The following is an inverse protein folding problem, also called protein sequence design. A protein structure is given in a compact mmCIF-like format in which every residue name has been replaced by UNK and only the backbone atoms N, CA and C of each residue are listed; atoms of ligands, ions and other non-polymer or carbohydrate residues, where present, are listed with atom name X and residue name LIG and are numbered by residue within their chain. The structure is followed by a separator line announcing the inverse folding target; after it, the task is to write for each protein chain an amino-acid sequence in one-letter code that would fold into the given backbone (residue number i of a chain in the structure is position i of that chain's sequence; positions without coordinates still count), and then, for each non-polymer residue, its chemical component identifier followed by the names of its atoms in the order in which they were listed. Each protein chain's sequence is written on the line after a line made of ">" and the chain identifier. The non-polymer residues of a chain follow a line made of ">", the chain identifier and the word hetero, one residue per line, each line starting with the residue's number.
data_IF_690884757067
#
_entry.id   IF_690884757067
#
_cell.length_a   1.000
_cell.length_b   1.000
_cell.length_c   1.000
_cell.angle_alpha   90.00
_cell.angle_beta   90.00
_cell.angle_gamma   90.00
#
_symmetry.space_group_name_H-M   'P 1'
#
loop_
_entity.id
_entity.type
_entity.pdbx_description
1 polymer ?
#
# COMPACT_ATOMS: atom_id res chain seq x y z
N UNK A 1 4.47 24.68 -35.60
CA UNK A 1 5.29 25.22 -35.93
C UNK A 1 6.08 25.39 -34.83
N UNK A 2 5.80 26.07 -33.38
CA UNK A 2 6.21 25.59 -32.15
C UNK A 2 7.05 25.17 -31.47
N UNK A 3 6.83 23.56 -31.72
CA UNK A 3 7.26 22.21 -31.41
C UNK A 3 8.56 22.08 -31.77
N UNK A 4 9.21 22.88 -33.03
CA UNK A 4 10.24 22.07 -33.99
C UNK A 4 10.80 23.42 -34.07
N UNK A 5 10.28 24.90 -33.38
CA UNK A 5 11.21 26.05 -32.93
C UNK A 5 12.15 25.87 -31.63
N UNK A 6 11.25 24.92 -30.62
CA UNK A 6 11.51 25.15 -29.07
C UNK A 6 12.66 23.87 -29.21
N UNK A 7 13.99 24.17 -28.47
CA UNK A 7 15.07 23.32 -28.41
C UNK A 7 15.07 23.49 -26.46
N UNK A 8 15.43 22.07 -26.19
CA UNK A 8 15.57 21.49 -25.20
C UNK A 8 16.60 20.65 -24.40
N UNK A 9 17.41 21.00 -23.86
CA UNK A 9 18.68 20.36 -23.63
C UNK A 9 19.14 20.34 -21.82
N UNK A 10 19.65 19.02 -21.44
CA UNK A 10 20.48 19.14 -20.11
C UNK A 10 21.50 19.99 -20.54
N UNK A 11 21.28 20.93 -18.88
CA UNK A 11 23.11 22.15 -19.04
C UNK A 11 24.06 21.18 -18.68
N UNK A 12 24.58 19.57 -18.32
CA UNK A 12 24.97 18.38 -18.17
C UNK A 12 24.42 17.22 -18.11
N UNK A 13 25.11 16.03 -18.41
CA UNK A 13 24.88 14.83 -18.09
C UNK A 13 24.21 14.82 -16.63
N UNK A 14 24.87 15.41 -15.67
CA UNK A 14 24.64 15.30 -14.25
C UNK A 14 23.73 16.83 -13.53
N UNK A 15 23.13 16.97 -14.66
CA UNK A 15 22.97 18.28 -14.19
C UNK A 15 21.10 18.17 -14.09
N UNK A 16 20.39 18.48 -12.91
CA UNK A 16 19.25 18.86 -12.77
C UNK A 16 18.40 20.10 -13.35
N UNK A 17 19.18 20.81 -14.24
CA UNK A 17 18.97 21.99 -14.82
C UNK A 17 18.53 21.41 -16.98
N UNK A 18 17.38 22.28 -16.95
CA UNK A 18 17.19 22.31 -18.20
C UNK A 18 17.28 23.61 -19.09
N UNK A 19 18.02 23.66 -20.29
CA UNK A 19 17.91 25.19 -20.78
C UNK A 19 17.30 24.74 -22.01
N UNK A 20 15.60 25.83 -21.62
CA UNK A 20 14.75 25.77 -22.97
C UNK A 20 15.08 27.06 -23.90
N UNK A 21 15.16 27.05 -25.26
CA UNK A 21 15.16 27.68 -26.04
C UNK A 21 14.52 27.88 -26.97
N UNK A 22 13.78 29.06 -27.70
CA UNK A 22 12.81 28.99 -28.85
C UNK A 22 13.25 30.05 -29.94
N UNK A 23 13.26 29.96 -30.99
CA UNK A 23 13.46 30.90 -31.84
C UNK A 23 12.23 31.27 -32.68
N UNK A 24 11.87 32.55 -32.55
CA UNK A 24 10.86 33.51 -32.81
C UNK A 24 11.09 34.62 -33.63
N UNK A 25 10.45 35.17 -34.36
CA UNK A 25 10.71 36.73 -35.05
C UNK A 25 9.99 37.93 -34.18
N UNK A 26 9.54 37.36 -33.00
CA UNK A 26 9.31 38.69 -32.06
C UNK A 26 9.96 38.18 -30.59
N UNK A 27 10.91 38.98 -29.72
CA UNK A 27 10.90 38.31 -28.69
C UNK A 27 10.41 37.54 -27.55
N UNK A 28 9.15 38.97 -27.56
CA UNK A 28 7.85 39.11 -26.93
C UNK A 28 7.45 38.04 -26.87
N UNK A 29 6.86 37.42 -27.80
CA UNK A 29 6.18 36.40 -28.24
C UNK A 29 6.84 34.61 -27.97
N UNK A 30 8.13 35.02 -28.17
CA UNK A 30 9.17 33.71 -27.79
C UNK A 30 9.45 33.61 -26.15
N UNK A 31 9.40 34.74 -25.03
CA UNK A 31 8.86 35.13 -23.71
C UNK A 31 7.83 34.57 -23.24
N UNK A 32 7.09 34.56 -23.99
CA UNK A 32 5.16 34.52 -23.91
C UNK A 32 4.88 32.68 -23.71
N UNK A 33 6.01 32.59 -24.52
CA UNK A 33 5.79 30.92 -24.83
C UNK A 33 6.69 29.90 -24.30
N UNK A 34 7.79 30.69 -24.12
CA UNK A 34 8.88 29.94 -22.59
C UNK A 34 8.17 29.86 -21.38
N UNK A 35 7.66 30.96 -20.80
CA UNK A 35 6.89 31.53 -19.61
C UNK A 35 5.49 30.19 -19.30
N UNK A 36 4.62 30.39 -20.72
CA UNK A 36 3.50 30.06 -20.25
C UNK A 36 3.78 28.37 -20.52
N UNK A 37 5.01 27.41 -21.23
CA UNK A 37 5.36 26.22 -20.99
C UNK A 37 6.11 26.06 -19.38
N UNK A 38 6.55 27.24 -18.74
CA UNK A 38 6.91 26.79 -17.48
C UNK A 38 6.05 26.55 -16.16
N UNK A 39 4.94 27.77 -16.24
CA UNK A 39 3.52 27.62 -16.08
C UNK A 39 2.57 26.20 -16.10
N UNK A 40 2.37 25.79 -16.95
CA UNK A 40 2.25 24.46 -17.87
C UNK A 40 2.64 23.28 -17.10
N UNK A 41 4.24 23.18 -17.42
CA UNK A 41 4.65 22.46 -16.40
C UNK A 41 4.67 22.13 -15.22
N UNK A 42 4.59 23.33 -14.32
CA UNK A 42 4.91 23.30 -12.82
C UNK A 42 3.33 23.04 -12.17
N UNK A 43 2.25 23.78 -12.64
CA UNK A 43 0.91 23.10 -12.80
C UNK A 43 0.80 21.27 -12.90
N UNK A 44 1.27 21.14 -13.88
CA UNK A 44 1.44 19.29 -14.48
C UNK A 44 1.85 18.70 -13.21
N UNK A 45 3.17 19.19 -13.26
CA UNK A 45 3.88 18.48 -11.86
C UNK A 45 2.97 18.49 -10.29
N UNK A 46 2.29 19.65 -10.04
CA UNK A 46 1.60 20.07 -8.88
C UNK A 46 0.51 19.10 -9.48
N UNK A 47 -0.39 18.77 -9.99
CA UNK A 47 -1.25 18.05 -9.94
C UNK A 47 -0.99 16.89 -10.30
N UNK A 48 0.61 16.23 -10.82
CA UNK A 48 1.01 14.53 -10.20
C UNK A 48 1.22 14.29 -9.40
N UNK A 49 1.67 15.15 -8.24
CA UNK A 49 2.02 14.89 -7.33
C UNK A 49 0.61 14.88 -6.57
N UNK A 50 0.13 16.09 -6.64
CA UNK A 50 -1.24 15.74 -5.89
C UNK A 50 -2.25 14.81 -5.99
N UNK A 51 -1.91 14.12 -6.86
CA UNK A 51 -2.90 12.53 -7.49
C UNK A 51 -2.35 11.20 -6.61
N UNK A 52 -1.04 11.58 -6.73
CA UNK A 52 -0.68 10.60 -6.11
C UNK A 52 -0.76 10.60 -4.81
N UNK A 53 -0.82 11.87 -3.97
CA UNK A 53 -0.96 12.45 -2.68
C UNK A 53 -2.98 11.99 -2.39
N UNK A 54 -3.96 12.24 -3.30
CA UNK A 54 -4.89 11.44 -3.12
C UNK A 54 -5.26 10.36 -3.12
N UNK A 55 -4.79 9.63 -4.27
CA UNK A 55 -4.97 8.34 -4.32
C UNK A 55 -4.30 7.67 -2.70
N UNK A 56 -2.97 7.76 -2.20
CA UNK A 56 -2.44 7.39 -0.81
C UNK A 56 -3.39 7.65 0.29
N UNK A 57 -3.79 8.59 0.27
CA UNK A 57 -5.29 9.59 1.58
C UNK A 57 -6.28 8.80 1.32
N UNK A 58 -7.01 8.45 0.25
CA UNK A 58 -7.98 7.51 -0.14
C UNK A 58 -7.76 5.84 0.29
N UNK A 59 -6.86 5.59 0.09
CA UNK A 59 -6.20 4.17 0.66
C UNK A 59 -5.57 4.08 2.35
N UNK A 60 -5.27 5.33 3.24
CA UNK A 60 -5.31 5.34 4.30
C UNK A 60 -6.59 5.58 4.37
N UNK A 61 -7.56 6.21 4.63
CA UNK A 61 -8.57 6.52 5.14
C UNK A 61 -9.70 5.06 5.08
N UNK A 62 -9.44 4.58 3.74
CA UNK A 62 -10.21 2.83 3.83
C UNK A 62 -9.79 2.38 4.71
N UNK A 63 -8.12 2.26 4.91
CA UNK A 63 -7.70 1.33 5.93
C UNK A 63 -7.88 1.51 7.33
N UNK A 64 -7.55 2.96 7.45
CA UNK A 64 -8.30 3.09 9.35
C UNK A 64 -9.69 2.66 9.67
N UNK A 65 -10.44 2.74 8.39
CA UNK A 65 -12.14 2.39 8.95
C UNK A 65 -11.68 0.67 9.31
N UNK A 66 -11.28 -0.15 8.32
CA UNK A 66 -11.08 -1.80 8.50
C UNK A 66 -10.51 -1.73 9.90
N UNK A 67 -9.14 -1.30 10.34
CA UNK A 67 -8.58 -1.18 11.36
C UNK A 67 -9.27 -0.73 12.82
N UNK A 68 -10.10 0.41 13.02
CA UNK A 68 -11.34 0.60 13.69
C UNK A 68 -12.00 -0.59 14.18
N UNK A 69 -12.78 -1.17 13.08
CA UNK A 69 -13.49 -2.10 13.05
C UNK A 69 -13.29 -3.27 13.75
N UNK A 70 -11.73 -4.06 12.93
CA UNK A 70 -10.53 -5.48 13.81
C UNK A 70 -10.61 -4.55 15.29
N UNK A 71 -9.87 -3.93 15.50
CA UNK A 71 -9.94 -2.90 16.51
C UNK A 71 -11.07 -3.14 17.70
N UNK A 72 -11.84 -2.74 17.97
CA UNK A 72 -13.30 -2.63 18.33
C UNK A 72 -13.60 -3.98 18.46
N UNK A 73 -13.73 -5.53 17.52
CA UNK A 73 -14.10 -6.73 18.05
C UNK A 73 -13.13 -7.29 18.77
N UNK A 74 -11.94 -6.64 19.16
CA UNK A 74 -10.88 -7.02 19.66
C UNK A 74 -10.96 -6.51 21.28
N UNK A 75 -11.35 -5.32 21.33
CA UNK A 75 -11.34 -5.58 22.36
C UNK A 75 -12.86 -5.77 23.41
N UNK A 76 -14.00 -5.51 22.30
CA UNK A 76 -14.99 -6.36 22.94
C UNK A 76 -14.45 -8.19 23.56
N UNK A 77 -14.09 -8.74 22.50
CA UNK A 77 -13.57 -9.82 22.83
C UNK A 77 -12.57 -10.40 23.82
N UNK A 78 -11.54 -9.10 24.29
CA UNK A 78 -10.36 -8.94 25.64
C UNK A 78 -11.61 -8.70 26.49
N UNK A 79 -12.44 -7.76 26.63
CA UNK A 79 -13.19 -7.74 27.60
C UNK A 79 -14.51 -8.80 28.05
N UNK A 80 -14.92 -9.59 27.28
CA UNK A 80 -15.18 -10.64 27.04
C UNK A 80 -14.88 -11.49 27.97
N UNK A 81 -13.57 -12.06 27.39
CA UNK A 81 -12.90 -12.69 27.69
C UNK A 81 -12.48 -12.32 29.58
N UNK A 82 -11.95 -11.30 29.69
CA UNK A 82 -12.06 -11.13 30.96
C UNK A 82 -12.97 -11.22 32.16
N UNK A 83 -14.31 -10.80 31.91
CA UNK A 83 -15.57 -10.89 32.22
C UNK A 83 -16.02 -12.69 32.21
N UNK A 84 -15.63 -13.49 31.65
CA UNK A 84 -15.90 -14.90 31.68
C UNK A 84 -14.76 -15.39 32.40
N UNK A 85 -13.86 -14.98 32.89
CA UNK A 85 -12.61 -15.66 33.51
C UNK A 85 -11.61 -14.84 34.45
N UNK A 86 -12.82 -13.95 35.23
CA UNK A 86 -12.21 -13.27 36.10
C UNK A 86 -11.89 -14.62 37.15
N UNK A 87 -10.26 -14.77 37.44
CA UNK A 87 -9.81 -16.21 37.85
C UNK A 87 -8.83 -15.07 39.01
N UNK A 88 -9.27 -14.44 39.97
CA UNK A 88 -7.98 -14.47 40.90
C UNK A 88 -7.03 -15.47 41.20
N UNK A 89 -5.99 -15.41 41.11
CA UNK A 89 -4.61 -16.23 41.54
C UNK A 89 -4.17 -17.39 41.47
N UNK A 90 -4.88 -18.00 39.63
CA UNK A 90 -4.12 -18.83 39.65
C UNK A 90 -2.76 -18.21 38.45
N UNK A 91 -2.06 -17.90 39.03
CA UNK A 91 -1.07 -16.63 38.81
C UNK A 91 0.42 -16.81 38.08
N UNK A 92 1.25 -17.59 38.60
CA UNK A 92 1.36 -17.54 37.48
C UNK A 92 1.17 -18.34 35.72
N UNK A 93 1.08 -18.95 35.77
CA UNK A 93 0.57 -19.84 34.66
C UNK A 93 -0.71 -19.33 34.27
N UNK A 94 -1.61 -18.64 34.26
CA UNK A 94 -2.82 -18.21 33.71
C UNK A 94 -2.22 -16.62 33.31
N UNK A 95 -0.84 -16.15 34.22
CA UNK A 95 -0.37 -14.66 33.53
C UNK A 95 0.46 -14.58 32.27
N UNK A 96 0.98 -16.06 32.31
CA UNK A 96 1.84 -16.21 31.57
C UNK A 96 0.67 -16.39 30.23
N UNK A 97 -0.21 -17.27 30.38
CA UNK A 97 -1.26 -18.07 29.00
C UNK A 97 -1.63 -16.43 28.15
N UNK A 98 -2.31 -15.47 29.53
CA UNK A 98 -3.05 -14.12 28.91
C UNK A 98 -1.96 -12.88 28.63
N UNK A 99 -0.55 -13.56 28.64
CA UNK A 99 0.09 -12.45 28.05
C UNK A 99 0.55 -13.36 26.62
N UNK A 100 0.63 -14.52 26.66
CA UNK A 100 1.04 -14.94 25.19
C UNK A 100 -0.04 -14.99 24.36
N UNK A 101 -1.20 -15.24 25.38
CA UNK A 101 -2.55 -15.17 24.42
C UNK A 101 -2.89 -13.44 23.86
N UNK A 102 -2.46 -12.26 24.54
CA UNK A 102 -2.74 -11.08 24.36
C UNK A 102 -1.80 -10.66 23.18
N UNK A 103 -0.29 -11.38 22.90
CA UNK A 103 0.53 -11.35 21.66
C UNK A 103 0.39 -11.63 20.78
N UNK A 104 0.11 -13.07 20.73
CA UNK A 104 -0.96 -13.69 19.64
C UNK A 104 -2.03 -12.95 19.20
N UNK A 105 -2.81 -12.10 20.04
CA UNK A 105 -4.11 -11.37 19.26
C UNK A 105 -3.71 -10.30 18.55
N UNK A 106 -2.26 -9.50 19.17
CA UNK A 106 -1.47 -8.13 18.44
C UNK A 106 -1.35 -8.69 17.03
N UNK A 107 -0.24 -9.68 17.30
CA UNK A 107 0.00 -10.13 15.80
C UNK A 107 -0.72 -10.89 15.26
N UNK A 108 -1.80 -11.69 15.35
CA UNK A 108 -3.10 -12.06 14.18
C UNK A 108 -3.72 -10.58 13.86
N UNK A 109 -3.73 -9.08 14.39
CA UNK A 109 -4.57 -7.84 14.22
C UNK A 109 -3.19 -7.82 12.84
N UNK A 110 -1.71 -7.53 13.27
CA UNK A 110 -0.98 -6.98 12.39
C UNK A 110 -1.45 -8.01 11.00
N UNK A 111 -1.12 -9.17 11.37
CA UNK A 111 -1.01 -9.81 10.14
C UNK A 111 -2.21 -9.90 9.22
N UNK A 112 -3.64 -9.80 10.21
CA UNK A 112 -4.58 -9.55 8.88
C UNK A 112 -4.88 -8.53 8.51
N UNK A 113 -4.12 -7.26 9.03
CA UNK A 113 -4.21 -5.90 8.46
C UNK A 113 -3.10 -5.91 7.18
N UNK A 114 -2.21 -6.62 7.60
CA UNK A 114 -1.31 -6.75 6.13
C UNK A 114 -2.06 -7.78 5.25
N UNK A 115 -2.28 -8.78 5.69
CA UNK A 115 -3.37 -9.48 4.44
C UNK A 115 -4.56 -8.53 3.67
N UNK A 116 -5.47 -7.57 4.55
CA UNK A 116 -6.36 -7.11 3.83
C UNK A 116 -5.88 -6.13 3.21
N UNK A 117 -3.97 -5.32 3.51
CA UNK A 117 -3.79 -4.64 2.54
C UNK A 117 -3.18 -4.93 1.13
N UNK A 118 -2.75 -6.16 1.31
CA UNK A 118 -2.69 -7.04 0.34
C UNK A 118 -3.45 -7.42 -0.40
N UNK A 119 -4.74 -8.08 -0.28
CA UNK A 119 -5.49 -8.00 -0.66
C UNK A 119 -6.40 -6.89 -1.44
N UNK A 120 -6.32 -5.47 -0.96
CA UNK A 120 -6.77 -4.60 -1.48
C UNK A 120 -6.06 -4.27 -2.97
N UNK A 121 -4.64 -4.21 -2.68
CA UNK A 121 -3.60 -3.85 -3.98
C UNK A 121 -4.13 -4.42 -4.81
N UNK A 122 -3.75 -6.25 -4.92
CA UNK A 122 -4.63 -7.20 -5.30
C UNK A 122 -5.95 -6.75 -6.18
N UNK A 123 -7.02 -6.42 -5.32
CA UNK A 123 -8.27 -5.99 -6.16
C UNK A 123 -8.01 -4.73 -7.08
N UNK A 124 -7.39 -3.60 -6.71
CA UNK A 124 -7.12 -2.36 -7.26
C UNK A 124 -6.29 -3.47 -8.93
N UNK A 125 -4.83 -3.64 -8.43
CA UNK A 125 -4.33 -4.17 -9.62
C UNK A 125 -5.53 -4.86 -11.11
N UNK A 126 -6.51 -5.89 -10.26
CA UNK A 126 -7.25 -6.11 -11.33
C UNK A 126 -8.43 -5.52 -12.37
N UNK A 127 -8.47 -4.55 -10.87
CA UNK A 127 -9.67 -3.53 -11.77
C UNK A 127 -9.23 -2.33 -12.40
N UNK A 128 -8.34 -1.93 -12.18
CA UNK A 128 -7.70 -0.87 -12.77
C UNK A 128 -7.07 -0.43 -14.42
N UNK A 129 -7.66 0.09 -15.02
CA UNK A 129 -7.15 0.74 -16.58
C UNK A 129 -5.53 0.83 -16.16
N UNK A 130 -4.81 0.54 -17.21
CA UNK A 130 -3.57 0.65 -16.88
C UNK A 130 -3.02 2.36 -17.11
N UNK A 131 -3.55 3.29 -16.88
CA UNK A 131 -3.89 4.41 -16.92
C UNK A 131 -3.81 5.20 -15.38
N UNK A 132 -4.05 4.45 -14.27
CA UNK A 132 -4.30 4.81 -13.05
C UNK A 132 -3.30 4.10 -12.32
N UNK A 133 -2.84 5.11 -11.06
CA UNK A 133 -1.96 5.00 -9.95
C UNK A 133 -2.46 4.17 -9.11
N UNK A 134 -1.66 3.52 -8.65
CA UNK A 134 -1.83 2.98 -7.11
C UNK A 134 -0.81 3.41 -6.23
N UNK A 135 -1.95 2.85 -4.94
CA UNK A 135 -1.84 3.68 -3.69
C UNK A 135 0.44 3.62 -2.92
N UNK A 136 1.10 3.89 -2.99
CA UNK A 136 2.19 4.55 -2.41
C UNK A 136 2.42 4.12 -0.57
N UNK A 137 3.48 3.64 -0.38
CA UNK A 137 3.23 3.47 1.39
C UNK A 137 2.18 3.11 1.92
N UNK A 138 1.51 1.90 1.00
CA UNK A 138 0.51 1.29 1.54
C UNK A 138 0.65 0.15 2.80
N UNK A 139 1.70 0.61 3.40
CA UNK A 139 1.88 -0.30 4.63
C UNK A 139 2.16 -2.08 5.00
N UNK A 140 2.45 -2.55 3.63
CA UNK A 140 3.09 -3.63 3.35
C UNK A 140 4.46 -3.55 3.70
N UNK A 141 4.10 -4.66 4.22
CA UNK A 141 6.01 -4.76 5.10
C UNK A 141 7.08 -5.62 3.99
N UNK A 142 6.94 -4.79 2.25
CA UNK A 142 7.65 -5.86 1.74
C UNK A 142 7.91 -4.97 1.28
N UNK A 143 9.06 -3.96 0.98
CA UNK A 143 10.15 -3.07 -0.18
C UNK A 143 10.01 -3.64 -1.52
N UNK A 144 10.03 -4.84 -1.78
CA UNK A 144 10.06 -4.91 -3.36
C UNK A 144 8.87 -4.49 -3.77
N UNK A 145 7.54 -4.87 -2.98
CA UNK A 145 6.18 -4.64 -3.88
C UNK A 145 6.20 -3.08 -3.77
N UNK A 146 6.44 -2.34 -2.74
CA UNK A 146 6.81 -0.69 -3.03
C UNK A 146 7.35 -0.34 -4.23
N UNK A 147 8.73 -0.51 -4.23
CA UNK A 147 9.56 -0.49 -5.03
C UNK A 147 9.07 -0.82 -6.74
N UNK A 148 8.27 -1.81 -6.50
CA UNK A 148 7.51 -2.08 -7.77
C UNK A 148 6.12 -1.00 -8.11
N UNK A 149 5.89 -0.32 -7.21
CA UNK A 149 4.59 0.05 -7.24
C UNK A 149 4.92 1.35 -7.42
N UNK A 150 5.83 1.96 -7.10
CA UNK A 150 6.87 3.33 -7.02
C UNK A 150 7.31 2.81 -8.53
N UNK A 151 7.77 1.97 -9.45
CA UNK A 151 8.57 2.18 -10.80
C UNK A 151 7.12 1.97 -11.69
N UNK A 152 6.09 1.48 -11.45
CA UNK A 152 4.88 1.37 -12.27
C UNK A 152 4.05 2.87 -12.26
N UNK A 153 3.93 3.33 -11.08
CA UNK A 153 3.70 4.80 -11.10
C UNK A 153 4.46 5.94 -11.74
N UNK A 154 5.55 5.54 -12.03
CA UNK A 154 6.28 6.48 -12.60
C UNK A 154 6.18 6.37 -14.56
N UNK A 155 5.73 5.01 -14.82
CA UNK A 155 5.53 4.79 -16.20
C UNK A 155 4.15 4.68 -16.77
N UNK A 156 3.45 4.88 -15.71
CA UNK A 156 1.82 5.39 -15.71
C UNK A 156 2.08 6.87 -15.69
N UNK A 157 2.64 7.85 -15.22
CA UNK A 157 3.00 8.97 -15.50
C UNK A 157 3.76 9.41 -16.46
N UNK A 158 4.37 8.82 -16.61
CA UNK A 158 5.08 8.93 -18.04
C UNK A 158 4.46 8.44 -19.59
N UNK A 159 3.74 7.49 -19.57
CA UNK A 159 2.65 7.11 -20.44
C UNK A 159 1.54 8.30 -20.94
N UNK A 160 0.84 8.78 -19.30
CA UNK A 160 -0.35 9.64 -19.51
C UNK A 160 0.23 10.76 -20.30
N UNK A 161 1.75 11.48 -19.87
CA UNK A 161 2.04 13.09 -20.39
C UNK A 161 2.58 12.25 -21.95
N UNK A 162 2.95 11.29 -22.67
CA UNK A 162 3.71 11.33 -23.71
C UNK A 162 1.72 11.11 -24.95
N UNK A 163 0.79 10.31 -24.13
CA UNK A 163 -0.56 10.11 -24.65
C UNK A 163 -1.12 11.85 -25.18
N UNK A 164 -1.17 12.30 -23.66
CA UNK A 164 -1.65 14.06 -23.72
C UNK A 164 -0.99 14.83 -25.13
N UNK A 165 0.24 14.13 -25.32
CA UNK A 165 1.28 15.35 -26.39
C UNK A 165 1.10 14.74 -27.62
N UNK A 166 0.66 13.70 -27.92
CA UNK A 166 0.76 13.00 -29.12
C UNK A 166 -0.66 11.97 -29.32
N UNK A 167 -0.69 10.68 -29.30
CA UNK A 167 -1.30 9.62 -29.66
C UNK A 167 -1.46 8.10 -28.31
N UNK A 168 -2.44 7.83 -28.06
CA UNK A 168 -2.46 6.66 -28.03
C UNK A 168 -1.87 5.76 -28.85
N UNK A 169 -1.79 5.85 -30.31
CA UNK A 169 -1.08 5.10 -30.89
C UNK A 169 0.42 5.11 -31.60
N UNK A 170 0.70 6.49 -30.47
CA UNK A 170 2.46 6.59 -30.45
C UNK A 170 3.01 5.06 -30.34
N UNK A 171 3.87 4.63 -31.13
CA UNK A 171 4.18 3.25 -31.19
C UNK A 171 5.07 3.27 -29.37
N UNK A 172 5.70 4.36 -28.56
CA UNK A 172 6.69 4.72 -27.91
C UNK A 172 5.47 4.56 -26.46
N UNK A 173 4.24 5.02 -26.52
CA UNK A 173 2.94 4.73 -25.76
C UNK A 173 2.68 3.25 -25.70
N UNK A 174 2.80 2.46 -26.39
CA UNK A 174 2.30 0.85 -26.98
C UNK A 174 3.19 0.54 -25.94
N UNK A 175 4.54 0.57 -26.23
CA UNK A 175 5.43 0.08 -25.66
C UNK A 175 5.73 0.44 -24.07
N UNK A 176 5.03 1.03 -23.54
CA UNK A 176 5.25 1.67 -22.62
C UNK A 176 3.78 0.75 -21.78
N UNK A 177 2.58 0.71 -22.48
CA UNK A 177 1.55 -0.10 -22.02
C UNK A 177 1.58 -1.51 -22.27
N UNK A 178 2.65 -2.08 -22.54
CA UNK A 178 3.30 -3.49 -22.74
C UNK A 178 4.13 -4.01 -21.10
N UNK A 179 4.82 -2.86 -20.81
CA UNK A 179 5.78 -2.55 -20.18
C UNK A 179 5.11 -2.93 -18.83
N UNK A 180 3.98 -1.42 -18.35
CA UNK A 180 2.93 -1.59 -17.70
C UNK A 180 2.67 -2.85 -17.37
N UNK A 181 1.97 -3.24 -18.36
CA UNK A 181 0.84 -4.78 -18.29
C UNK A 181 1.95 -6.14 -18.04
N UNK A 182 3.33 -6.23 -18.10
CA UNK A 182 4.07 -7.00 -17.70
C UNK A 182 4.46 -6.76 -15.97
N UNK A 183 4.45 -5.43 -15.77
CA UNK A 183 4.85 -5.19 -14.35
C UNK A 183 3.64 -5.40 -13.10
N UNK A 184 2.34 -4.85 -13.92
CA UNK A 184 0.99 -5.35 -13.15
C UNK A 184 1.18 -7.01 -12.89
N UNK A 185 1.63 -7.80 -13.75
CA UNK A 185 1.06 -9.55 -13.21
C UNK A 185 2.30 -9.76 -12.82
N UNK A 186 3.96 -9.31 -12.31
CA UNK A 186 4.66 -9.03 -11.30
C UNK A 186 4.40 -8.64 -10.42
N UNK A 187 3.67 -7.47 -9.96
CA UNK A 187 3.38 -7.09 -8.76
C UNK A 187 2.02 -7.43 -8.26
N UNK A 188 1.29 -8.49 -9.23
CA UNK A 188 -0.34 -9.35 -8.83
C UNK A 188 0.98 -10.81 -8.13
N UNK A 189 1.77 -10.97 -8.96
CA UNK A 189 2.13 -12.32 -8.45
C UNK A 189 3.01 -12.13 -6.89
N UNK A 190 3.69 -10.93 -6.89
CA UNK A 190 4.53 -10.71 -5.37
C UNK A 190 3.29 -10.73 -4.29
N UNK A 191 2.29 -10.06 -4.73
CA UNK A 191 1.14 -9.65 -3.65
C UNK A 191 0.17 -11.15 -3.73
N UNK A 192 0.27 -11.76 -4.53
CA UNK A 192 -0.36 -13.58 -3.86
C UNK A 192 0.62 -14.22 -3.51
N UNK A 193 1.64 -14.18 -3.76
CA UNK A 193 2.53 -14.69 -2.72
C UNK A 193 2.76 -14.41 -0.97
N UNK A 194 2.34 -12.72 -1.42
CA UNK A 194 2.63 -12.35 -0.11
C UNK A 194 1.29 -12.80 0.78
N UNK A 195 0.14 -12.95 0.07
CA UNK A 195 -1.34 -13.19 0.66
C UNK A 195 -1.30 -14.31 1.30
N UNK A 196 -0.80 -16.16 0.32
CA UNK A 196 0.04 -17.38 1.09
C UNK A 196 0.74 -17.35 2.08
N UNK A 197 1.76 -16.16 2.45
CA UNK A 197 2.46 -16.21 3.35
C UNK A 197 2.16 -15.65 4.53
N UNK A 198 1.05 -14.63 4.52
CA UNK A 198 0.42 -14.18 5.17
C UNK A 198 -0.70 -15.03 6.03
N UNK A 199 -1.53 -15.57 5.34
CA UNK A 199 -2.32 -16.38 5.50
C UNK A 199 -2.14 -18.16 6.39
N UNK A 200 -0.44 -18.18 5.83
CA UNK A 200 -0.23 -19.40 6.34
C UNK A 200 0.28 -19.31 7.83
N UNK A 201 0.75 -17.72 8.30
CA UNK A 201 1.42 -17.13 9.53
C UNK A 201 0.18 -16.98 10.75
N UNK A 202 -1.10 -16.61 9.62
CA UNK A 202 -2.44 -16.22 10.48
C UNK A 202 -2.61 -17.92 11.30
N UNK A 203 -2.73 -18.80 9.91
CA UNK A 203 -3.15 -19.91 10.77
C UNK A 203 -2.21 -20.79 11.51
N UNK A 204 -0.83 -20.54 11.27
CA UNK A 204 0.01 -21.02 12.37
C UNK A 204 -0.27 -20.40 13.85
N UNK A 205 -0.58 -19.39 14.07
CA UNK A 205 -0.54 -18.76 15.24
C UNK A 205 -2.10 -19.10 15.87
N UNK A 206 -3.15 -19.14 14.99
CA UNK A 206 -4.80 -19.67 15.26
C UNK A 206 -4.46 -21.07 16.03
N UNK A 207 -3.32 -22.37 15.41
CA UNK A 207 -3.13 -23.72 16.05
C UNK A 207 -2.40 -23.55 17.65
N UNK A 208 -1.30 -22.15 17.20
CA UNK A 208 -0.46 -22.56 18.73
C UNK A 208 -1.48 -21.81 19.58
N UNK A 209 -2.72 -20.66 19.45
CA UNK A 209 -3.57 -20.42 20.53
C UNK A 209 -3.94 -21.35 20.84
N UNK A 210 -4.99 -22.25 19.69
CA UNK A 210 -5.90 -23.56 20.11
C UNK A 210 -4.76 -24.55 20.82
N UNK A 211 -3.78 -24.96 20.86
CA UNK A 211 -2.98 -26.09 21.20
C UNK A 211 -2.99 -25.01 22.85
N UNK A 212 -2.40 -24.29 23.10
CA UNK A 212 -2.17 -23.38 24.14
C UNK A 212 -3.33 -23.42 24.96
N UNK A 213 -4.34 -23.08 24.34
CA UNK A 213 -5.81 -23.53 25.00
C UNK A 213 -6.01 -24.61 25.47
N UNK A 214 -6.28 -25.90 24.38
CA UNK A 214 -6.41 -27.06 25.16
C UNK A 214 -5.80 -27.45 26.38
N UNK A 215 -4.07 -27.07 26.47
CA UNK A 215 -3.41 -27.57 27.63
C UNK A 215 -3.80 -26.87 28.99
N UNK A 216 -4.11 -25.78 28.77
CA UNK A 216 -4.50 -24.76 29.71
C UNK A 216 -6.08 -25.67 30.40
N UNK A 217 -6.66 -26.28 29.47
CA UNK A 217 -7.91 -26.85 30.15
C UNK A 217 -7.94 -28.21 29.96
N UNK A 218 -6.86 -28.67 29.98
CA UNK A 218 -6.17 -30.25 30.26
C UNK A 218 -5.44 -30.11 31.74
N UNK A 219 -5.40 -28.97 32.45
CA UNK A 219 -4.72 -29.15 33.69
C UNK A 219 -5.96 -29.05 34.65
N UNK A 220 -5.53 -30.30 35.40
CA UNK A 220 -6.84 -30.79 36.44
C UNK A 220 -6.93 -29.77 37.78
N UNK A 221 -5.99 -29.36 38.07
CA UNK A 221 -5.63 -27.98 39.26
C UNK A 221 -6.75 -26.78 38.30
N UNK A 222 -6.34 -26.70 37.54
CA UNK A 222 -7.25 -25.11 36.76
C UNK A 222 -8.81 -25.74 36.89
N UNK A 223 -8.97 -26.88 36.45
CA UNK A 223 -10.01 -27.68 35.90
C UNK A 223 -11.31 -27.63 37.44
N UNK A 224 -10.24 -27.70 38.45
CA UNK A 224 -10.82 -27.40 40.36
C UNK A 224 -11.88 -26.28 40.72
N UNK A 225 -10.31 -25.20 40.39
CA UNK A 225 -10.10 -24.31 40.68
C UNK A 225 -11.24 -23.43 40.16
N UNK A 226 -11.85 -23.59 38.49
CA UNK A 226 -12.89 -23.11 37.86
C UNK A 226 -14.48 -23.82 38.44
N UNK A 227 -14.49 -24.75 39.00
CA UNK A 227 -15.76 -25.64 39.65
C UNK A 227 -15.52 -25.08 40.99
N UNK A 228 -14.91 -24.43 41.73
CA UNK A 228 -14.43 -23.87 43.38
C UNK A 228 -14.98 -22.78 43.08
N UNK A 229 -15.01 -21.76 42.33
CA UNK A 229 -15.61 -20.36 42.07
C UNK A 229 -16.66 -20.10 41.59
N UNK A 230 -17.84 -21.67 41.08
CA UNK A 230 -19.16 -21.47 40.28
C UNK A 230 -19.72 -21.67 42.27
#
# INVERSE_FOLDING_TARGET
>A
YYTAALHAELGNEDATIINLSINDASIQKAEDILNTLIEMYNEKWIQDKNQIAVSTSQFIGDRLSVIENELGNVDENIAGYKSEHLLPDVQAASSLYLSQSAENKKELLALNSQLSTAQYIRKELNNKKLSQLLPTNSGIANVNIESQIGEYNTIVLERNRLIANSSEKNPLAKDMANSLQSMQRTIIQSVDNLIVSLNTQIRNIRQQEATTTSQLASNPNQAKYLLSVE
#
